data_IF_655123110359
#
_entry.id   IF_655123110359
#
_cell.length_a   1.000
_cell.length_b   1.000
_cell.length_c   1.000
_cell.angle_alpha   90.00
_cell.angle_beta   90.00
_cell.angle_gamma   90.00
#
_symmetry.space_group_name_H-M   'P 1'
#
loop_
_entity.id
_entity.type
_entity.pdbx_description
1 polymer ?
#
# COMPACT_ATOMS: atom_id res chain seq x y z
N UNK A 1 0.09 -10.28 14.43
CA UNK A 1 -0.18 -9.06 13.89
C UNK A 1 -0.27 -8.41 12.51
N UNK A 2 -0.80 -8.08 11.52
CA UNK A 2 -1.31 -7.79 10.24
C UNK A 2 -1.69 -6.67 10.17
N UNK A 3 -1.51 -5.22 11.05
CA UNK A 3 -1.83 -3.94 10.98
C UNK A 3 -0.60 -3.02 10.39
N UNK A 4 -0.71 -2.81 8.27
CA UNK A 4 -0.51 -2.22 8.23
C UNK A 4 -1.20 -0.83 7.59
N UNK A 5 -0.12 0.52 7.45
CA UNK A 5 -1.40 1.68 7.20
C UNK A 5 -2.18 1.39 5.86
N UNK A 6 -1.55 0.26 4.53
CA UNK A 6 -2.55 0.17 4.37
C UNK A 6 -4.26 -0.82 4.04
N UNK A 7 -3.95 -1.62 5.05
CA UNK A 7 -5.24 -2.96 6.09
C UNK A 7 -5.68 -1.59 6.94
N UNK A 8 -5.37 -0.71 6.90
CA UNK A 8 -5.73 0.22 8.38
C UNK A 8 -6.80 1.41 6.89
N UNK A 9 -6.06 1.51 5.74
CA UNK A 9 -6.88 2.85 5.43
C UNK A 9 -7.93 1.97 4.59
N UNK A 10 -7.89 0.48 4.15
CA UNK A 10 -8.86 -0.42 3.38
C UNK A 10 -9.68 -0.51 3.66
N UNK A 11 -9.57 -0.63 5.84
CA UNK A 11 -10.92 -0.96 6.45
C UNK A 11 -11.38 0.37 6.94
N UNK A 12 -11.07 1.50 6.95
CA UNK A 12 -11.45 3.04 7.12
C UNK A 12 -12.61 2.93 6.10
N UNK A 13 -12.28 2.98 4.45
CA UNK A 13 -12.87 2.93 3.82
C UNK A 13 -13.99 1.97 3.13
N UNK A 14 -13.70 1.08 3.83
CA UNK A 14 -15.32 0.23 3.82
C UNK A 14 -16.30 0.14 5.10
N UNK A 15 -15.20 0.86 6.19
CA UNK A 15 -16.58 1.32 7.21
C UNK A 15 -17.06 2.88 6.73
N UNK A 16 -16.76 3.33 5.83
CA UNK A 16 -17.31 4.42 5.84
C UNK A 16 -16.76 5.74 6.99
N UNK A 17 -15.75 5.54 7.27
CA UNK A 17 -14.71 6.58 8.15
C UNK A 17 -14.22 7.24 7.00
N UNK A 18 -13.61 7.60 5.83
CA UNK A 18 -13.31 7.47 4.78
C UNK A 18 -14.29 7.90 3.56
N UNK A 19 -13.98 8.65 2.61
CA UNK A 19 -14.98 8.45 0.96
C UNK A 19 -13.96 7.96 0.54
N UNK A 20 -14.67 7.66 -0.92
CA UNK A 20 -13.65 7.30 -1.97
C UNK A 20 -12.27 8.02 -2.52
N UNK A 21 -12.49 9.39 -1.99
CA UNK A 21 -11.14 10.43 -2.40
C UNK A 21 -10.34 10.03 -1.48
N UNK A 22 -10.51 9.42 -0.09
CA UNK A 22 -9.61 9.34 1.16
C UNK A 22 -9.96 10.59 1.76
N UNK A 23 -10.76 11.80 2.12
CA UNK A 23 -11.29 11.98 2.72
C UNK A 23 -12.07 11.88 4.02
N UNK A 24 -11.87 12.10 4.94
CA UNK A 24 -11.90 11.46 6.94
C UNK A 24 -13.55 12.19 7.17
N UNK A 25 -14.81 11.23 6.88
CA UNK A 25 -15.97 11.90 7.46
C UNK A 25 -15.98 12.80 8.36
N UNK A 26 -17.05 13.57 8.51
CA UNK A 26 -17.39 13.84 9.78
C UNK A 26 -18.83 13.95 10.35
N UNK A 27 -19.43 14.36 11.62
CA UNK A 27 -20.67 14.77 12.33
C UNK A 27 -21.76 13.41 11.58
N UNK A 28 -22.87 14.26 10.80
CA UNK A 28 -23.43 13.23 10.62
C UNK A 28 -23.45 12.57 9.16
N UNK A 29 -21.96 12.85 8.59
CA UNK A 29 -21.73 12.05 7.15
C UNK A 29 -20.88 10.34 7.60
N UNK A 30 -20.69 10.39 9.24
CA UNK A 30 -20.13 9.19 9.50
C UNK A 30 -21.45 8.14 10.02
N UNK A 31 -21.07 6.76 9.95
CA UNK A 31 -22.04 6.14 10.77
C UNK A 31 -21.78 6.32 12.12
N UNK A 32 -23.13 5.74 12.77
CA UNK A 32 -23.02 6.71 14.31
C UNK A 32 -22.10 5.69 14.90
N UNK A 33 -21.58 4.27 14.82
CA UNK A 33 -20.93 3.71 15.62
C UNK A 33 -19.64 4.13 15.17
N UNK A 34 -18.83 5.22 14.94
CA UNK A 34 -17.95 5.75 14.02
C UNK A 34 -17.44 6.71 14.49
N UNK A 35 -18.39 8.05 15.06
CA UNK A 35 -18.48 9.10 15.74
C UNK A 35 -17.23 9.66 16.61
N UNK A 36 -17.59 8.01 17.23
CA UNK A 36 -16.17 8.67 18.51
C UNK A 36 -14.81 8.07 18.46
N UNK A 37 -14.73 7.55 16.90
CA UNK A 37 -13.46 7.46 16.94
C UNK A 37 -12.70 8.57 15.98
N UNK A 38 -13.46 9.48 15.63
CA UNK A 38 -13.00 10.73 14.65
C UNK A 38 -13.11 11.81 15.50
N UNK A 39 -12.19 12.91 15.41
CA UNK A 39 -11.98 13.65 16.00
C UNK A 39 -10.91 15.16 15.56
N UNK A 40 -11.20 16.08 15.64
CA UNK A 40 -10.46 17.49 15.12
C UNK A 40 -8.99 17.60 16.03
N UNK A 41 -7.96 17.47 14.98
CA UNK A 41 -6.15 18.04 15.19
C UNK A 41 -6.06 19.22 15.22
N UNK A 42 -5.15 19.93 16.02
CA UNK A 42 -4.71 21.23 15.78
C UNK A 42 -3.61 21.28 14.96
N UNK A 43 -3.82 21.81 13.84
CA UNK A 43 -2.94 22.04 13.02
C UNK A 43 -1.67 23.10 13.42
N UNK A 44 -0.76 22.83 12.82
CA UNK A 44 0.38 23.81 12.69
C UNK A 44 -0.38 25.46 11.68
N UNK A 45 -0.21 26.27 12.37
CA UNK A 45 -0.67 27.17 11.36
C UNK A 45 -0.27 27.22 10.07
N UNK A 46 0.33 26.55 9.24
CA UNK A 46 1.12 26.50 7.90
C UNK A 46 0.56 26.39 6.88
N UNK A 47 -0.04 25.12 6.93
CA UNK A 47 -0.90 24.35 6.67
C UNK A 47 -2.05 25.42 5.51
N UNK A 48 -1.94 26.28 4.51
CA UNK A 48 -3.02 26.54 3.61
C UNK A 48 -4.26 25.66 3.42
N UNK A 49 -4.65 24.42 3.92
CA UNK A 49 -5.88 23.98 3.68
C UNK A 49 -7.01 24.18 4.16
N UNK A 50 -8.11 23.98 3.30
CA UNK A 50 -9.48 24.23 3.41
C UNK A 50 -9.86 22.98 4.13
N UNK A 51 -9.44 21.84 4.43
CA UNK A 51 -10.15 20.59 4.83
C UNK A 51 -9.85 20.69 6.43
N UNK A 52 -10.87 20.61 7.18
CA UNK A 52 -10.53 20.06 8.50
C UNK A 52 -9.48 19.20 8.79
N UNK A 53 -8.82 19.46 9.49
CA UNK A 53 -8.01 18.47 10.28
C UNK A 53 -8.37 17.44 11.21
N UNK A 54 -8.80 16.24 10.81
CA UNK A 54 -9.72 15.17 11.20
C UNK A 54 -8.63 13.85 11.50
N UNK A 55 -8.67 13.25 12.49
CA UNK A 55 -7.90 12.35 12.86
C UNK A 55 -8.92 11.33 13.29
N UNK A 56 -8.63 9.62 12.76
CA UNK A 56 -8.76 8.35 13.27
C UNK A 56 -8.30 8.06 14.34
N UNK A 57 -8.37 7.99 15.49
CA UNK A 57 -8.24 7.54 16.57
C UNK A 57 -7.78 5.41 16.66
N UNK A 58 -6.99 4.92 16.25
CA UNK A 58 -7.02 3.48 16.00
C UNK A 58 -6.61 2.51 16.95
N UNK A 59 -5.74 3.09 18.03
CA UNK A 59 -5.78 2.68 19.55
C UNK A 59 -4.93 3.34 20.35
N UNK A 60 -4.63 3.65 21.62
CA UNK A 60 -4.56 4.18 22.28
C UNK A 60 -3.17 4.89 22.41
N UNK A 61 -3.32 6.52 21.82
CA UNK A 61 -2.24 7.53 21.42
C UNK A 61 -1.00 7.04 20.07
N UNK A 62 -2.08 6.30 19.28
CA UNK A 62 -1.77 5.74 17.94
C UNK A 62 -3.24 6.63 17.22
N UNK A 63 -3.21 7.16 15.81
CA UNK A 63 -4.24 7.95 15.13
C UNK A 63 -3.42 7.79 14.01
N UNK A 64 -4.26 7.77 12.46
CA UNK A 64 -4.50 8.36 11.48
C UNK A 64 -5.13 9.61 10.67
N UNK A 65 -4.28 10.37 10.66
CA UNK A 65 -4.22 12.20 10.29
C UNK A 65 -4.78 12.06 8.34
N UNK A 66 -5.68 12.83 8.44
CA UNK A 66 -5.88 13.46 7.31
C UNK A 66 -5.19 13.71 6.21
N UNK A 67 -3.58 14.07 6.32
CA UNK A 67 -2.29 14.20 6.09
C UNK A 67 -1.64 12.63 5.43
N UNK A 68 -1.65 11.88 6.62
CA UNK A 68 -1.12 10.44 6.62
C UNK A 68 -1.73 9.67 5.46
N UNK A 69 -3.19 9.87 5.13
CA UNK A 69 -3.82 9.91 3.93
C UNK A 69 -3.50 10.19 2.92
N UNK A 70 -3.53 11.33 2.41
CA UNK A 70 -3.07 12.20 1.51
C UNK A 70 -1.78 11.78 1.49
N UNK A 71 -0.51 11.36 1.80
CA UNK A 71 0.89 10.84 1.67
C UNK A 71 0.81 9.48 1.44
N UNK A 72 0.09 8.65 1.92
CA UNK A 72 -0.19 7.10 1.21
C UNK A 72 -0.95 7.66 -0.08
N UNK A 73 -2.01 8.23 -0.30
CA UNK A 73 -2.12 8.56 -2.09
C UNK A 73 -1.68 8.45 -2.74
N UNK A 74 -0.73 9.84 -2.89
CA UNK A 74 0.55 10.13 -3.07
C UNK A 74 1.26 8.61 -3.57
N UNK A 75 1.66 8.33 -2.61
CA UNK A 75 2.57 7.04 -2.88
C UNK A 75 2.03 5.89 -3.58
N UNK A 76 0.81 5.48 -3.42
CA UNK A 76 0.31 4.59 -4.14
C UNK A 76 -0.54 5.20 -5.64
N UNK A 77 -0.57 6.63 -5.65
CA UNK A 77 -0.83 7.60 -7.12
C UNK A 77 0.36 6.72 -8.06
N UNK A 78 2.00 7.04 -7.31
CA UNK A 78 2.65 6.85 -8.31
C UNK A 78 2.92 5.69 -8.84
N UNK A 79 2.53 4.88 -8.01
CA UNK A 79 3.13 3.16 -8.29
C UNK A 79 2.05 2.93 -9.33
N UNK A 80 0.45 3.13 -8.98
CA UNK A 80 -0.54 3.13 -10.40
C UNK A 80 -0.39 3.90 -11.45
N UNK A 81 0.27 4.88 -11.46
CA UNK A 81 0.58 5.43 -12.77
C UNK A 81 1.91 4.73 -13.43
N UNK A 82 2.89 3.82 -12.65
CA UNK A 82 4.23 3.76 -13.27
C UNK A 82 3.22 1.88 -14.01
N UNK A 83 1.89 1.08 -12.95
CA UNK A 83 1.82 0.43 -13.81
C UNK A 83 0.78 0.68 -14.96
N UNK A 84 0.00 1.79 -15.10
CA UNK A 84 -1.27 2.40 -16.11
C UNK A 84 0.28 2.62 -17.41
N UNK A 85 1.55 3.06 -17.26
CA UNK A 85 2.73 3.64 -18.15
C UNK A 85 2.62 1.85 -18.82
N UNK A 86 3.24 0.94 -17.74
CA UNK A 86 3.78 0.11 -18.41
C UNK A 86 2.78 -0.71 -19.35
N UNK A 87 1.93 -0.47 -19.11
CA UNK A 87 0.11 -1.47 -19.97
C UNK A 87 -0.05 -0.08 -21.02
N UNK A 88 0.40 0.56 -20.64
CA UNK A 88 0.24 1.71 -22.29
C UNK A 88 1.59 1.12 -23.31
N UNK A 89 2.87 1.37 -22.68
CA UNK A 89 3.80 1.25 -23.32
C UNK A 89 4.01 -0.40 -24.67
N UNK A 90 3.65 -1.00 -23.44
CA UNK A 90 3.74 -2.67 -23.88
C UNK A 90 2.34 -3.51 -24.79
N UNK A 91 1.39 -2.10 -24.86
CA UNK A 91 0.04 -2.72 -25.11
C UNK A 91 -0.64 -3.80 -24.62
N UNK A 92 -0.15 -4.33 -23.63
CA UNK A 92 -1.46 -4.84 -22.17
C UNK A 92 -2.41 -4.33 -21.44
N UNK A 93 -2.93 -5.13 -21.16
CA UNK A 93 -3.75 -5.12 -20.29
C UNK A 93 -3.75 -6.01 -19.07
N UNK A 94 -4.91 -6.00 -18.04
CA UNK A 94 -4.19 -6.73 -16.81
C UNK A 94 -4.68 -8.20 -16.96
N UNK A 95 -6.07 -8.11 -17.99
CA UNK A 95 -6.03 -9.34 -18.35
C UNK A 95 -5.06 -10.54 -18.85
N UNK A 96 -4.37 -9.71 -19.53
CA UNK A 96 -2.56 -10.93 -19.91
C UNK A 96 -1.81 -10.82 -19.12
N UNK A 97 -1.95 -10.20 -17.72
CA UNK A 97 -0.88 -10.40 -16.95
C UNK A 97 -0.88 -11.97 -16.54
N UNK A 98 0.18 -12.65 -16.24
CA UNK A 98 -0.56 -14.13 -15.54
C UNK A 98 0.42 -14.20 -13.89
N UNK A 99 1.37 -12.97 -13.39
CA UNK A 99 1.52 -12.89 -12.25
C UNK A 99 1.72 -11.96 -11.84
N UNK A 100 1.06 -11.13 -10.61
CA UNK A 100 1.60 -9.67 -9.88
C UNK A 100 2.30 -10.32 -8.47
N UNK A 101 3.82 -10.15 -8.53
CA UNK A 101 4.61 -10.39 -7.34
C UNK A 101 4.83 -9.08 -6.73
N UNK A 102 4.72 -8.91 -5.12
CA UNK A 102 5.46 -8.23 -4.91
C UNK A 102 7.01 -8.37 -4.05
N UNK A 103 7.92 -7.25 -4.25
CA UNK A 103 8.96 -7.40 -4.25
C UNK A 103 9.49 -6.40 -2.73
N UNK A 104 10.90 -6.89 -2.50
CA UNK A 104 11.44 -6.01 -1.23
C UNK A 104 10.43 -6.33 0.12
N UNK A 105 11.02 -5.86 1.22
CA UNK A 105 10.94 -6.08 2.64
C UNK A 105 9.24 -6.09 2.78
N UNK A 106 8.36 -5.41 2.16
CA UNK A 106 7.51 -5.71 2.46
C UNK A 106 6.14 -6.64 1.61
N UNK A 107 6.59 -7.31 0.96
CA UNK A 107 5.60 -7.68 -0.21
C UNK A 107 5.39 -9.06 0.43
N UNK A 108 5.94 -9.22 1.75
CA UNK A 108 5.47 -11.08 2.12
C UNK A 108 4.44 -9.82 3.36
N UNK A 109 4.40 -9.11 3.84
CA UNK A 109 2.95 -8.67 4.59
C UNK A 109 2.08 -7.82 4.39
N UNK A 110 2.11 -7.43 3.14
CA UNK A 110 0.60 -6.79 2.61
C UNK A 110 -0.03 -7.52 2.22
N UNK A 111 -0.90 -7.21 2.94
CA UNK A 111 -2.57 -8.07 2.56
C UNK A 111 -3.24 -7.90 0.92
N UNK A 112 -3.19 -8.51 0.42
CA UNK A 112 -2.77 -8.14 -1.02
C UNK A 112 -4.42 -7.64 -1.42
N UNK A 113 -5.50 -7.90 -0.78
CA UNK A 113 -7.36 -7.40 -0.84
C UNK A 113 -7.15 -6.01 -0.29
N UNK A 114 -6.89 -5.92 0.89
CA UNK A 114 -6.50 -4.44 1.37
C UNK A 114 -6.27 -3.89 -0.17
N UNK A 115 -4.83 -4.36 -0.48
CA UNK A 115 -3.55 -3.11 -1.66
C UNK A 115 -4.52 -3.24 -2.88
N UNK A 116 -5.68 -3.73 -3.31
CA UNK A 116 -5.94 -3.91 -4.14
C UNK A 116 -7.41 -3.23 -3.89
N UNK A 117 -7.96 -3.21 -2.90
CA UNK A 117 -9.19 -2.16 -2.42
C UNK A 117 -8.98 -0.82 -2.40
N UNK A 118 -7.73 -0.56 -1.66
CA UNK A 118 -7.37 1.16 -1.89
C UNK A 118 -6.94 1.35 -3.29
N UNK A 119 -6.79 0.45 -3.99
CA UNK A 119 -5.95 0.88 -5.71
C UNK A 119 -4.58 1.05 -5.71
N UNK A 120 -4.06 0.51 -4.81
CA UNK A 120 -2.29 0.36 -5.05
C UNK A 120 -1.95 -0.52 -6.61
N UNK A 121 -2.75 -1.43 -6.92
CA UNK A 121 -2.90 -2.12 -8.30
C UNK A 121 -4.08 -2.62 -8.65
N UNK A 122 -4.12 -2.70 -9.94
CA UNK A 122 -5.50 -2.61 -10.73
C UNK A 122 -6.25 -4.19 -9.77
N UNK A 123 -7.71 -4.13 -9.50
CA UNK A 123 -8.56 -5.12 -9.03
C UNK A 123 -8.39 -6.66 -9.30
N UNK A 124 -8.42 -6.38 -10.98
CA UNK A 124 -8.41 -7.47 -11.62
C UNK A 124 -6.93 -8.42 -11.31
N UNK A 125 -5.96 -7.79 -11.08
CA UNK A 125 -4.72 -8.48 -10.59
C UNK A 125 -5.16 -9.11 -9.28
N UNK A 126 -5.96 -8.85 -8.52
CA UNK A 126 -6.09 -9.78 -7.14
C UNK A 126 -5.94 -11.11 -7.40
N UNK A 127 -6.74 -11.83 -8.02
CA UNK A 127 -6.18 -13.66 -8.11
C UNK A 127 -4.85 -13.68 -8.84
N UNK A 128 -4.79 -12.94 -9.51
CA UNK A 128 -2.87 -12.99 -10.30
C UNK A 128 -2.01 -12.97 -8.87
N UNK A 129 -2.30 -12.22 -8.02
CA UNK A 129 -1.29 -11.18 -7.01
C UNK A 129 -0.57 -12.95 -6.14
N UNK A 130 0.72 -12.78 -5.61
CA UNK A 130 0.95 -14.07 -5.68
C UNK A 130 2.76 -13.17 -4.40
N UNK A 131 2.70 -13.77 -3.21
CA UNK A 131 3.55 -13.32 -2.66
C UNK A 131 4.97 -13.93 -3.28
N UNK A 132 6.28 -12.95 -2.87
CA UNK A 132 6.87 -13.74 -3.45
C UNK A 132 8.25 -14.81 -2.79
N UNK A 133 7.78 -15.78 -3.08
CA UNK A 133 8.13 -17.18 -2.59
C UNK A 133 9.54 -17.62 -2.93
N UNK A 134 11.14 -16.94 -2.21
CA UNK A 134 12.05 -17.33 -3.00
C UNK A 134 12.13 -18.66 -2.64
N UNK A 135 11.76 -19.44 -3.87
CA UNK A 135 11.55 -20.91 -4.01
C UNK A 135 12.45 -21.58 -5.26
N UNK A 136 13.28 -20.83 -5.86
CA UNK A 136 14.55 -21.32 -6.68
C UNK A 136 15.61 -20.84 -7.21
N UNK A 137 15.50 -19.56 -6.81
CA UNK A 137 16.72 -18.66 -7.23
C UNK A 137 17.85 -19.07 -6.02
N UNK A 138 17.84 -19.35 -5.26
CA UNK A 138 18.95 -19.62 -3.94
C UNK A 138 19.44 -21.09 -4.19
N UNK A 139 18.95 -22.00 -4.57
CA UNK A 139 19.77 -23.46 -5.30
C UNK A 139 20.55 -22.99 -6.33
N UNK A 140 20.41 -22.18 -7.63
CA UNK A 140 20.63 -21.66 -8.82
C UNK A 140 22.13 -20.11 -8.06
N UNK A 141 21.85 -19.22 -7.60
CA UNK A 141 22.38 -18.45 -6.65
C UNK A 141 24.16 -19.08 -6.12
N UNK A 142 23.55 -20.08 -4.74
CA UNK A 142 24.32 -20.88 -4.06
C UNK A 142 25.20 -21.90 -5.15
N UNK A 143 24.89 -22.45 -6.20
CA UNK A 143 25.62 -23.31 -7.32
C UNK A 143 26.48 -22.22 -7.67
N UNK A 144 26.08 -20.94 -8.49
CA UNK A 144 26.73 -19.60 -9.22
C UNK A 144 28.56 -20.04 -8.01
N UNK A 145 27.72 -19.81 -6.83
CA UNK A 145 29.19 -19.06 -5.74
C UNK A 145 30.04 -20.65 -5.30
N UNK A 146 29.28 -21.52 -5.57
CA UNK A 146 30.44 -22.88 -5.04
C UNK A 146 31.10 -23.37 -6.12
N UNK A 147 31.24 -22.46 -7.71
CA UNK A 147 31.60 -22.58 -8.73
C UNK A 147 33.18 -21.50 -8.95
N UNK A 148 33.63 -20.69 -7.84
CA UNK A 148 35.21 -20.30 -7.71
C UNK A 148 36.06 -21.36 -6.73
N UNK A 149 36.42 -22.07 -7.93
CA UNK A 149 38.02 -22.89 -7.52
C UNK A 149 38.99 -22.06 -8.20
N UNK A 150 40.00 -21.65 -7.28
CA UNK A 150 41.09 -20.92 -7.82
C UNK A 150 41.43 -19.56 -8.36
N UNK A 151 41.79 -18.25 -7.50
CA UNK A 151 42.62 -17.65 -8.15
C UNK A 151 43.77 -17.38 -7.50
N UNK A 152 44.62 -18.14 -8.03
CA UNK A 152 46.12 -17.82 -7.26
C UNK A 152 46.47 -16.95 -8.35
N UNK A 153 47.29 -16.32 -7.01
CA UNK A 153 49.20 -15.37 -7.70
C UNK A 153 48.56 -14.38 -8.72
N UNK A 154 48.70 -13.02 -8.11
CA UNK A 154 49.35 -11.93 -8.91
C UNK A 154 50.45 -11.21 -7.91
N UNK A 155 51.69 -11.42 -8.95
CA UNK A 155 53.00 -10.72 -8.37
C UNK A 155 52.33 -9.44 -8.75
#
# INVERSE_FOLDING_TARGET
MRFGLIDALAVLLKAGIIDENGTILSGQELPILFRSYVFEVEVEETAQSTEPSLAVHIAPGVYITQEDIRKLQLAKGAIAAGIEVLFKEYGCTPCNIDALTFAGGFGNYIDKASAAAIGLFPQELLDKAKKWEMRQETELFRLLYRRKPGKEHWR
#
